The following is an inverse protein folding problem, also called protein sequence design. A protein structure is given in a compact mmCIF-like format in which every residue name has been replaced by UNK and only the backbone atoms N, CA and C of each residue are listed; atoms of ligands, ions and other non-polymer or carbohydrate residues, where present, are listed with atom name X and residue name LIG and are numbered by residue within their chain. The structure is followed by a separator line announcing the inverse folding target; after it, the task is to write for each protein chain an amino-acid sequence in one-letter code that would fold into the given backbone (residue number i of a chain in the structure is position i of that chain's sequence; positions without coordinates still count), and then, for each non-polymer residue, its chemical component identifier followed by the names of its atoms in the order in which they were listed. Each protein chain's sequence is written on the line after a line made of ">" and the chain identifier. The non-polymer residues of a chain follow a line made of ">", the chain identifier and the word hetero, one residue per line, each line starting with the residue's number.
data_IF_841301075651
#
_entry.id   IF_841301075651
#
_cell.length_a   1.000
_cell.length_b   1.000
_cell.length_c   1.000
_cell.angle_alpha   90.00
_cell.angle_beta   90.00
_cell.angle_gamma   90.00
#
_symmetry.space_group_name_H-M   'P 1'
#
loop_
_entity.id
_entity.type
_entity.pdbx_description
1 polymer ?
#
# COMPACT_ATOMS: atom_id res chain seq x y z
N UNK A 1 -2.39 16.91 -19.75
CA UNK A 1 -1.89 18.05 -19.11
C UNK A 1 -2.83 19.10 -19.40
N UNK A 2 -3.42 19.32 -17.93
CA UNK A 2 -4.55 19.99 -17.67
C UNK A 2 -4.18 21.31 -18.17
N UNK A 3 -4.76 21.82 -18.83
CA UNK A 3 -4.59 23.62 -20.29
C UNK A 3 -5.13 24.65 -19.30
N UNK A 4 -4.55 25.00 -17.70
CA UNK A 4 -4.35 25.98 -17.17
C UNK A 4 -3.78 27.05 -17.86
N UNK A 5 -3.86 28.27 -17.59
CA UNK A 5 -2.99 29.07 -17.81
C UNK A 5 -1.81 29.06 -16.92
N UNK A 6 -0.65 29.80 -16.70
CA UNK A 6 0.71 29.97 -15.45
C UNK A 6 -0.05 30.74 -14.44
N UNK A 7 -0.59 31.96 -15.21
CA UNK A 7 -1.38 32.43 -13.97
C UNK A 7 -2.44 32.04 -13.02
N UNK A 8 -3.46 31.14 -13.67
CA UNK A 8 -4.20 30.96 -12.49
C UNK A 8 -3.44 29.71 -11.83
N UNK A 9 -2.49 28.73 -12.60
CA UNK A 9 -1.47 27.60 -11.82
C UNK A 9 -0.75 28.67 -10.91
N UNK A 10 -0.40 29.66 -10.33
CA UNK A 10 0.43 30.10 -9.83
C UNK A 10 -0.83 31.42 -8.66
N UNK A 11 -1.81 31.64 -9.02
CA UNK A 11 -2.66 32.27 -8.04
C UNK A 11 -3.17 31.30 -7.11
N UNK A 12 -3.47 30.16 -7.75
CA UNK A 12 -3.84 28.97 -7.09
C UNK A 12 -3.13 28.16 -5.80
N UNK A 13 -1.88 28.34 -6.31
CA UNK A 13 -0.52 28.01 -5.48
C UNK A 13 -0.52 28.61 -4.28
N UNK A 14 -0.42 30.18 -4.75
CA UNK A 14 0.07 30.89 -3.38
C UNK A 14 -1.42 31.18 -3.11
N UNK A 15 -2.51 30.86 -2.90
CA UNK A 15 -3.78 30.44 -1.86
C UNK A 15 -4.04 29.62 -0.99
N UNK A 16 -2.69 28.66 -1.51
CA UNK A 16 -2.61 27.65 -0.44
C UNK A 16 -1.47 27.82 0.22
N UNK A 17 -0.94 28.68 0.32
CA UNK A 17 0.63 29.20 1.36
C UNK A 17 -0.04 29.81 2.46
N UNK A 18 0.81 29.13 3.67
CA UNK A 18 0.05 29.21 4.79
C UNK A 18 1.44 29.41 5.97
N UNK A 19 1.44 30.60 6.89
CA UNK A 19 2.45 30.08 7.62
C UNK A 19 3.41 30.96 7.42
N UNK A 20 4.70 30.28 7.75
CA UNK A 20 6.70 30.93 7.21
C UNK A 20 6.48 30.89 5.48
N UNK A 21 5.51 30.08 4.88
CA UNK A 21 5.60 29.85 3.77
C UNK A 21 4.88 31.05 2.77
N UNK A 22 3.86 31.68 3.27
CA UNK A 22 3.08 32.81 3.27
C UNK A 22 4.09 34.19 3.23
N UNK A 23 5.02 33.92 4.39
CA UNK A 23 5.75 35.68 4.81
C UNK A 23 6.79 35.47 3.91
N UNK A 24 7.54 34.34 3.58
CA UNK A 24 8.75 34.29 3.19
C UNK A 24 8.06 34.69 1.40
N UNK A 25 6.91 34.10 0.82
CA UNK A 25 6.52 34.55 -0.27
C UNK A 25 6.50 36.37 -0.63
N UNK A 26 5.77 36.69 0.82
CA UNK A 26 5.27 38.37 0.85
C UNK A 26 6.72 39.12 1.01
N UNK A 27 8.17 38.74 1.31
CA UNK A 27 9.48 39.61 1.69
C UNK A 27 10.00 39.28 -0.42
N UNK A 28 9.41 38.25 -1.15
CA UNK A 28 10.12 38.29 -2.70
C UNK A 28 10.49 40.28 -2.90
N UNK A 29 11.74 40.38 -3.68
CA UNK A 29 11.97 41.68 -4.13
C UNK A 29 11.34 41.51 -5.45
N UNK A 30 11.07 40.53 -6.34
CA UNK A 30 10.08 40.65 -7.72
C UNK A 30 9.07 39.48 -7.57
N UNK A 31 7.60 39.32 -7.91
CA UNK A 31 6.84 38.41 -8.05
C UNK A 31 6.64 38.26 -9.17
N UNK A 32 7.46 38.84 -10.65
CA UNK A 32 7.18 38.03 -11.75
C UNK A 32 8.50 37.05 -12.21
N UNK A 33 7.63 35.67 -11.40
CA UNK A 33 8.45 34.15 -11.64
C UNK A 33 7.54 33.32 -12.54
N UNK A 34 8.00 32.87 -13.52
CA UNK A 34 7.43 31.81 -14.30
C UNK A 34 7.20 30.48 -13.67
N UNK A 35 6.39 29.59 -13.90
CA UNK A 35 5.70 28.92 -12.64
C UNK A 35 6.62 27.90 -11.98
N UNK A 36 7.64 27.85 -12.75
CA UNK A 36 9.01 26.76 -12.65
C UNK A 36 9.78 27.14 -11.76
N UNK A 37 10.25 28.43 -11.98
CA UNK A 37 11.13 29.47 -11.28
C UNK A 37 10.48 29.32 -9.59
N UNK A 38 9.37 29.45 -9.84
CA UNK A 38 8.65 30.01 -8.83
C UNK A 38 8.64 28.34 -7.46
N UNK A 39 8.07 27.21 -8.52
CA UNK A 39 8.20 26.08 -8.06
C UNK A 39 9.75 25.83 -7.30
N UNK A 40 10.77 25.85 -8.45
CA UNK A 40 11.98 25.64 -7.87
C UNK A 40 12.77 26.69 -6.54
N UNK A 41 11.72 27.97 -6.15
CA UNK A 41 12.33 28.41 -5.38
C UNK A 41 11.20 27.87 -3.99
N UNK A 42 10.55 27.63 -4.22
CA UNK A 42 9.25 27.13 -3.49
C UNK A 42 10.07 26.12 -2.47
N UNK A 43 10.67 25.12 -3.33
CA UNK A 43 11.53 23.65 -2.99
C UNK A 43 12.76 24.16 -2.40
N UNK A 44 13.77 24.92 -2.73
CA UNK A 44 14.51 25.20 -2.32
C UNK A 44 14.57 26.25 -0.71
N UNK A 45 13.46 26.84 -0.58
CA UNK A 45 13.02 27.57 0.60
C UNK A 45 12.62 26.57 1.27
N UNK A 46 11.87 25.79 1.27
CA UNK A 46 11.18 24.63 2.05
C UNK A 46 12.24 23.00 1.62
N UNK A 47 13.04 23.07 1.77
CA UNK A 47 13.07 21.81 2.29
C UNK A 47 12.69 20.99 2.56
N UNK A 48 12.03 19.89 2.51
CA UNK A 48 11.27 18.70 3.18
C UNK A 48 12.48 17.61 3.50
N UNK A 49 12.93 18.27 4.45
CA UNK A 49 14.02 17.14 5.18
C UNK A 49 13.48 16.03 5.29
N UNK A 50 13.16 14.79 4.12
CA UNK A 50 12.85 13.56 4.83
C UNK A 50 14.10 12.91 5.28
N UNK A 51 13.91 12.88 7.21
CA UNK A 51 14.30 11.89 7.43
C UNK A 51 14.23 10.55 6.74
N UNK A 52 15.12 9.79 5.80
CA UNK A 52 15.48 8.53 5.51
C UNK A 52 15.10 7.95 6.57
N UNK A 53 15.65 7.69 7.46
CA UNK A 53 16.40 6.31 8.18
C UNK A 53 14.70 6.59 9.17
N UNK A 54 13.90 8.19 9.61
CA UNK A 54 12.15 8.36 10.36
C UNK A 54 11.18 7.27 9.10
N UNK A 55 11.31 7.37 8.23
CA UNK A 55 10.58 6.96 6.95
C UNK A 55 10.47 5.53 7.14
N UNK A 56 11.96 5.21 7.04
CA UNK A 56 12.13 3.60 6.64
C UNK A 56 11.62 2.69 8.14
N UNK A 57 12.08 3.58 9.66
CA UNK A 57 11.34 2.96 10.62
C UNK A 57 9.91 3.22 10.57
N UNK A 58 9.05 4.27 10.29
CA UNK A 58 7.87 3.96 9.86
C UNK A 58 7.15 3.41 9.15
N UNK A 59 7.79 2.80 7.99
CA UNK A 59 7.46 2.14 7.29
C UNK A 59 7.51 0.47 7.99
N UNK A 60 8.66 0.08 8.16
CA UNK A 60 9.00 -1.65 8.90
C UNK A 60 8.07 -1.44 9.91
N UNK A 61 7.09 -0.24 10.93
CA UNK A 61 6.74 -0.70 11.76
C UNK A 61 4.90 -0.73 11.80
N UNK A 62 4.66 -0.62 10.05
CA UNK A 62 3.38 -0.55 9.48
C UNK A 62 3.15 -2.25 9.65
N UNK A 63 2.54 -2.29 10.66
CA UNK A 63 1.88 -4.23 10.59
C UNK A 63 0.45 -4.17 10.35
N UNK A 64 -0.44 -4.74 9.68
CA UNK A 64 -1.48 -5.27 9.60
C UNK A 64 -2.55 -5.51 10.82
N UNK A 65 -3.07 -5.01 11.13
CA UNK A 65 -3.93 -4.72 12.35
C UNK A 65 -4.94 -5.88 12.60
N UNK A 66 -5.77 -5.97 13.07
CA UNK A 66 -6.96 -7.26 13.27
C UNK A 66 -8.03 -6.43 12.79
N UNK A 67 -8.31 -5.43 13.00
CA UNK A 67 -9.79 -4.68 13.13
C UNK A 67 -9.55 -3.79 11.54
N UNK A 68 -8.71 -4.07 11.04
CA UNK A 68 -8.21 -3.53 9.40
C UNK A 68 -8.44 -4.05 8.34
N UNK A 69 -9.03 -3.75 7.02
CA UNK A 69 -9.53 -5.07 6.32
C UNK A 69 -7.90 -4.94 5.28
N UNK A 70 -7.68 -6.00 4.83
CA UNK A 70 -6.65 -6.42 3.68
C UNK A 70 -5.69 -5.20 2.82
N UNK A 71 -6.84 -4.41 2.35
CA UNK A 71 -6.62 -3.24 1.35
C UNK A 71 -6.77 -2.35 1.71
N UNK A 72 -6.96 -1.73 3.02
CA UNK A 72 -6.51 -0.65 3.94
C UNK A 72 -5.24 -0.88 3.96
N UNK A 73 -4.67 -1.63 5.07
CA UNK A 73 -3.08 -1.89 4.90
C UNK A 73 -2.47 -2.34 3.59
N UNK A 74 -2.59 -2.66 2.48
CA UNK A 74 -1.98 -2.94 1.39
C UNK A 74 -1.77 -0.89 1.32
N UNK A 75 -3.18 -0.67 0.71
CA UNK A 75 -2.81 1.34 0.52
C UNK A 75 -1.85 1.64 1.26
N UNK A 76 -2.50 1.91 2.68
CA UNK A 76 -1.25 2.36 3.44
C UNK A 76 -0.18 1.73 3.60
N UNK A 77 0.37 0.95 3.50
CA UNK A 77 1.60 0.24 3.47
C UNK A 77 2.33 0.64 2.07
N UNK A 78 2.00 0.88 1.19
CA UNK A 78 2.50 1.39 -0.46
C UNK A 78 2.64 2.52 -0.45
N UNK A 79 2.07 3.20 0.51
CA UNK A 79 2.70 4.67 0.41
C UNK A 79 3.68 5.27 0.94
N UNK A 80 3.79 4.67 2.20
CA UNK A 80 5.05 4.15 2.94
C UNK A 80 6.03 3.88 1.63
N UNK A 81 5.96 2.71 1.22
CA UNK A 81 6.83 2.17 0.50
C UNK A 81 7.24 3.12 -0.88
N UNK A 82 6.58 3.75 -1.30
CA UNK A 82 6.36 5.10 -2.09
C UNK A 82 7.11 6.25 -1.71
N UNK A 83 7.06 6.56 -0.56
CA UNK A 83 7.57 7.26 0.37
C UNK A 83 9.36 7.44 0.22
N UNK A 84 9.33 5.70 0.57
CA UNK A 84 10.66 5.24 0.97
C UNK A 84 11.56 4.91 -0.73
N UNK A 85 10.80 4.94 -1.72
CA UNK A 85 11.45 4.42 -3.11
C UNK A 85 11.75 2.84 -3.31
N UNK A 86 10.86 2.26 -2.27
CA UNK A 86 11.31 1.13 -2.27
C UNK A 86 10.25 -0.48 -3.72
N UNK A 87 10.36 -0.62 -4.14
CA UNK A 87 9.67 -1.38 -5.59
C UNK A 87 9.85 -3.12 -6.07
N UNK A 88 8.87 -3.09 -6.78
CA UNK A 88 9.05 -4.46 -6.84
C UNK A 88 8.97 -5.87 -5.60
N UNK A 89 10.24 -6.84 -5.88
CA UNK A 89 10.28 -7.79 -5.09
C UNK A 89 10.39 -7.51 -3.90
N UNK A 90 11.12 -6.50 -3.56
CA UNK A 90 11.67 -5.87 -2.09
C UNK A 90 10.08 -5.20 -1.29
N UNK A 91 9.03 -4.71 -1.97
CA UNK A 91 8.17 -3.94 -1.96
C UNK A 91 7.24 -5.17 -1.54
N UNK A 92 7.34 -6.12 -1.93
CA UNK A 92 6.15 -7.35 -1.75
C UNK A 92 6.87 -7.82 -0.54
N UNK A 93 8.00 -8.21 -0.44
CA UNK A 93 8.59 -8.93 1.06
C UNK A 93 8.42 -7.81 1.84
N UNK A 94 8.09 -6.78 1.89
CA UNK A 94 7.66 -5.85 3.15
C UNK A 94 6.67 -5.16 3.64
N UNK A 95 5.45 -5.55 2.55
CA UNK A 95 3.95 -5.90 2.90
C UNK A 95 3.94 -7.16 3.32
N UNK A 96 4.14 -8.44 2.68
CA UNK A 96 4.06 -9.65 3.42
C UNK A 96 4.87 -9.60 4.47
N UNK A 97 6.01 -9.05 5.36
CA UNK A 97 6.36 -9.19 6.02
C UNK A 97 5.81 -8.13 7.14
N UNK A 98 5.02 -7.43 6.96
CA UNK A 98 4.26 -6.73 8.33
C UNK A 98 2.50 -7.49 8.32
N UNK A 99 2.61 -8.86 7.74
CA UNK A 99 1.28 -9.52 7.91
C UNK A 99 1.91 -10.21 9.38
N UNK A 100 0.80 -10.60 10.57
CA UNK A 100 0.62 -11.25 11.53
C UNK A 100 0.14 -12.78 11.11
N UNK A 101 -0.48 -13.11 10.11
CA UNK A 101 -0.63 -13.88 10.30
C UNK A 101 0.35 -15.11 9.30
N UNK A 102 0.98 -15.86 10.48
CA UNK A 102 1.82 -17.02 10.01
C UNK A 102 1.20 -18.03 8.42
N UNK A 103 0.06 -18.17 8.54
CA UNK A 103 -0.66 -19.04 7.37
C UNK A 103 -0.44 -17.96 6.45
N UNK A 104 -1.16 -16.91 6.05
CA UNK A 104 -1.14 -16.14 4.93
C UNK A 104 0.68 -16.07 4.33
N UNK A 105 1.09 -15.57 5.41
CA UNK A 105 2.70 -14.97 5.10
C UNK A 105 3.14 -16.28 4.02
N UNK A 106 3.12 -17.71 4.71
CA UNK A 106 3.24 -18.94 3.89
C UNK A 106 2.87 -18.83 2.46
N UNK A 107 1.55 -18.73 2.42
CA UNK A 107 0.67 -19.06 1.12
C UNK A 107 0.99 -17.57 -0.09
N UNK A 108 1.19 -16.37 0.73
CA UNK A 108 1.29 -15.11 -0.09
C UNK A 108 2.94 -15.34 -0.78
N UNK A 109 3.65 -16.01 0.05
CA UNK A 109 5.80 -16.44 -0.16
C UNK A 109 5.59 -17.78 -1.20
N UNK A 110 4.67 -18.28 -0.93
CA UNK A 110 4.36 -19.50 -2.40
C UNK A 110 3.71 -18.94 -3.63
N UNK A 111 3.36 -18.32 -3.79
CA UNK A 111 2.42 -17.84 -4.93
C UNK A 111 3.48 -16.60 -5.39
N UNK A 112 4.48 -16.37 -4.76
CA UNK A 112 5.48 -15.87 -5.70
C UNK A 112 5.13 -14.48 -6.69
N UNK A 113 4.36 -13.68 -6.34
CA UNK A 113 3.92 -12.34 -6.77
C UNK A 113 5.11 -11.51 -6.57
N UNK A 114 5.49 -10.82 -8.26
CA UNK A 114 6.59 -10.07 -8.15
C UNK A 114 5.89 -8.53 -8.30
N UNK A 115 4.85 -8.48 -8.64
CA UNK A 115 4.28 -7.22 -7.75
C UNK A 115 3.42 -6.82 -6.86
N UNK A 116 3.21 -5.61 -6.08
CA UNK A 116 2.73 -5.64 -5.26
C UNK A 116 1.01 -5.65 -5.77
N UNK A 117 0.67 -4.71 -7.22
CA UNK A 117 -0.20 -5.35 -7.20
C UNK A 117 -0.92 -6.64 -7.61
N UNK A 118 -0.31 -7.55 -8.13
CA UNK A 118 -0.84 -8.91 -8.43
C UNK A 118 -0.87 -9.59 -6.61
N UNK A 119 -0.26 -9.10 -5.32
CA UNK A 119 -0.04 -9.20 -4.35
C UNK A 119 -1.68 -9.32 -3.55
N UNK A 120 -2.28 -7.95 -4.31
CA UNK A 120 -3.64 -7.47 -3.62
C UNK A 120 -4.65 -8.29 -4.36
N UNK A 121 -4.63 -9.00 -5.18
CA UNK A 121 -5.68 -9.77 -5.76
C UNK A 121 -5.84 -11.14 -5.17
N UNK A 122 -4.41 -11.47 -4.34
CA UNK A 122 -4.26 -12.59 -4.34
C UNK A 122 -5.57 -13.19 -2.72
N UNK A 123 -5.20 -12.52 -1.64
CA UNK A 123 -5.73 -12.58 -0.83
C UNK A 123 -6.96 -13.01 -1.22
N UNK A 124 -7.54 -11.89 -1.99
CA UNK A 124 -8.86 -12.19 -2.28
C UNK A 124 -9.70 -13.30 -3.06
N UNK A 125 -9.16 -14.10 -3.53
CA UNK A 125 -9.02 -15.17 -4.31
C UNK A 125 -9.30 -16.85 -3.34
N UNK A 126 -8.26 -16.59 -1.95
CA UNK A 126 -8.35 -17.08 -1.09
C UNK A 126 -9.53 -17.30 -0.54
N UNK A 127 -10.58 -16.16 -0.24
CA UNK A 127 -11.75 -15.72 0.88
C UNK A 127 -12.56 -16.54 -0.09
N UNK A 128 -12.57 -16.34 -1.79
CA UNK A 128 -13.73 -17.05 -2.07
C UNK A 128 -14.21 -18.67 -2.06
N UNK A 129 -12.72 -19.42 -2.18
CA UNK A 129 -12.74 -20.53 -1.56
C UNK A 129 -13.22 -21.29 -0.11
N UNK A 130 -13.42 -20.00 1.17
CA UNK A 130 -13.93 -20.74 2.33
C UNK A 130 -15.19 -20.93 2.29
N UNK A 131 -16.15 -20.55 1.20
CA UNK A 131 -17.48 -20.18 1.44
C UNK A 131 -18.19 -21.78 0.39
N UNK A 132 -17.61 -22.41 0.11
CA UNK A 132 -18.27 -23.70 -0.85
C UNK A 132 -17.88 -25.14 -0.20
N UNK A 133 -17.47 -25.53 0.86
CA UNK A 133 -16.85 -26.23 1.79
C UNK A 133 -18.21 -26.70 2.62
N UNK A 134 -19.24 -26.37 2.46
CA UNK A 134 -20.57 -27.06 3.68
C UNK A 134 -21.04 -27.96 3.19
N UNK A 135 -21.09 -28.10 1.56
CA UNK A 135 -21.91 -29.15 1.21
C UNK A 135 -21.55 -30.46 0.46
N UNK A 136 -20.85 -31.43 1.45
CA UNK A 136 -20.53 -32.86 0.56
C UNK A 136 -20.63 -33.37 2.04
N UNK A 137 -21.89 -33.47 2.62
CA UNK A 137 -21.82 -34.87 3.13
C UNK A 137 -22.59 -35.80 2.42
N UNK A 138 -22.62 -36.31 1.21
CA UNK A 138 -22.74 -37.56 0.18
C UNK A 138 -22.67 -38.55 0.80
N UNK A 139 -23.48 -39.61 1.25
CA UNK A 139 -23.18 -40.93 1.65
C UNK A 139 -22.13 -42.01 1.01
N UNK A 140 -20.67 -42.59 1.66
CA UNK A 140 -20.32 -43.67 1.61
C UNK A 140 -20.98 -44.73 1.68
N UNK A 141 -21.26 -46.08 0.55
CA UNK A 141 -21.86 -47.10 0.54
C UNK A 141 -21.51 -47.73 1.91
N UNK A 142 -21.61 -48.56 3.17
CA UNK A 142 -21.34 -49.64 3.68
C UNK A 142 -20.80 -50.91 3.19
N UNK A 143 -20.02 -51.04 2.23
CA UNK A 143 -19.91 -52.48 2.49
C UNK A 143 -18.91 -53.41 3.48
N UNK A 144 -20.36 -54.24 4.34
CA UNK A 144 -19.96 -55.07 4.62
C UNK A 144 -20.13 -56.39 4.47
N UNK A 145 -19.71 -57.53 4.12
CA UNK A 145 -19.49 -58.75 4.13
C UNK A 145 -18.12 -59.43 5.14
N UNK A 146 -19.00 -59.85 6.47
CA UNK A 146 -18.49 -60.82 7.35
C UNK A 146 -19.51 -62.11 7.48
N UNK A 147 -18.43 -62.97 7.05
CA UNK A 147 -19.03 -64.13 7.02
C UNK A 147 -18.14 -65.29 6.52
N UNK A 148 -16.94 -66.12 7.48
CA UNK A 148 -17.08 -67.37 7.39
C UNK A 148 -16.46 -67.75 8.46
N UNK A 149 -17.56 -68.29 9.74
CA UNK A 149 -17.10 -69.34 10.67
C UNK A 149 -18.20 -70.86 10.91
N UNK A 150 -17.95 -71.68 11.38
CA UNK A 150 -18.16 -72.93 11.86
C UNK A 150 -18.82 -73.74 10.60
N UNK A 151 -18.73 -75.30 10.35
CA UNK A 151 -17.87 -76.32 11.29
C UNK A 151 -17.51 -77.33 10.71
#
# INVERSE_FOLDING_TARGET
>A
MFGWSEDITIFNALYKLKGLALVWYKGLKSVNHLWEEWKQMLIRGFPSQKDFCDSLETMLRRRKRHDETFAQYFYEKQALLNACKIQGADAVSCIIGGINDTQVRVDTKAANCKDSEALFDYPRSLNTDVKTSSDRYVSRPKNYSVQNRKR
#
